data_IF_842796473213
#
_entry.id   IF_842796473213
#
_cell.length_a   1.000
_cell.length_b   1.000
_cell.length_c   1.000
_cell.angle_alpha   90.00
_cell.angle_beta   90.00
_cell.angle_gamma   90.00
#
_symmetry.space_group_name_H-M   'P 1'
#
loop_
_entity.id
_entity.type
_entity.pdbx_description
1 polymer ?
#
# COMPACT_ATOMS: atom_id res chain seq x y z
N UNK A 1 -31.10 -16.05 -10.46
CA UNK A 1 -31.03 -14.77 -9.70
C UNK A 1 -30.39 -13.25 -9.73
N UNK A 2 -30.63 -12.46 -10.94
CA UNK A 2 -31.61 -11.40 -10.95
C UNK A 2 -30.80 -10.12 -10.88
N UNK A 3 -30.55 -9.45 -12.26
CA UNK A 3 -29.39 -8.49 -12.80
C UNK A 3 -30.12 -7.22 -12.18
N UNK A 4 -31.01 -6.87 -11.32
CA UNK A 4 -31.38 -6.13 -10.69
C UNK A 4 -30.70 -6.08 -9.11
N UNK A 5 -30.58 -7.12 -8.46
CA UNK A 5 -29.68 -7.48 -7.24
C UNK A 5 -28.20 -7.58 -7.79
N UNK A 6 -27.57 -7.78 -8.52
CA UNK A 6 -26.12 -7.46 -9.31
C UNK A 6 -25.71 -5.76 -9.35
N UNK A 7 -26.87 -5.13 -9.78
CA UNK A 7 -26.79 -3.49 -10.47
C UNK A 7 -26.72 -2.70 -8.63
N UNK A 8 -27.58 -3.24 -7.67
CA UNK A 8 -28.08 -3.01 -6.41
C UNK A 8 -26.54 -3.13 -5.74
N UNK A 9 -25.46 -4.40 -5.45
CA UNK A 9 -24.69 -4.19 -4.89
C UNK A 9 -23.67 -3.94 -5.59
N UNK A 10 -22.98 -3.51 -6.98
CA UNK A 10 -22.07 -3.08 -7.47
C UNK A 10 -22.08 -1.35 -7.27
N UNK A 11 -23.66 -0.98 -7.47
CA UNK A 11 -23.80 0.59 -6.65
C UNK A 11 -23.33 0.64 -5.76
N UNK A 12 -23.59 -0.11 -4.73
CA UNK A 12 -23.21 -0.24 -3.37
C UNK A 12 -21.78 -0.26 -3.01
N UNK A 13 -21.12 -1.19 -3.44
CA UNK A 13 -20.02 -1.09 -3.59
C UNK A 13 -18.85 0.55 -4.10
N UNK A 14 -19.46 0.54 -5.07
CA UNK A 14 -19.09 2.13 -5.57
C UNK A 14 -19.32 2.90 -4.69
N UNK A 15 -20.26 3.10 -3.94
CA UNK A 15 -20.91 3.66 -2.79
C UNK A 15 -19.86 3.74 -1.75
N UNK A 16 -19.32 2.57 -1.12
CA UNK A 16 -19.01 2.31 -0.01
C UNK A 16 -17.15 2.41 -0.41
N UNK A 17 -16.54 2.44 -1.83
CA UNK A 17 -15.34 2.99 -2.08
C UNK A 17 -15.60 4.50 -2.38
N UNK A 18 -16.47 5.25 -2.95
CA UNK A 18 -16.49 6.62 -3.36
C UNK A 18 -16.38 7.59 -2.45
N UNK A 19 -17.43 7.54 -1.38
CA UNK A 19 -17.78 8.07 -0.38
C UNK A 19 -16.78 8.52 0.71
N UNK A 20 -15.95 7.43 1.40
CA UNK A 20 -14.77 7.22 2.21
C UNK A 20 -13.90 8.08 1.45
N UNK A 21 -13.56 7.80 0.12
CA UNK A 21 -12.38 8.41 -1.08
C UNK A 21 -12.17 10.09 -1.33
N UNK A 22 -13.73 10.55 -1.36
CA UNK A 22 -14.09 11.24 -1.41
C UNK A 22 -14.10 12.06 -0.04
N UNK A 23 -14.35 11.74 1.14
CA UNK A 23 -14.37 12.34 2.23
C UNK A 23 -12.68 12.47 3.18
N UNK A 24 -12.06 11.12 2.37
CA UNK A 24 -10.51 11.56 2.99
C UNK A 24 -9.99 12.53 2.12
N UNK A 25 -10.15 12.97 0.66
CA UNK A 25 -9.86 14.06 -0.07
C UNK A 25 -10.51 15.60 0.25
N UNK A 26 -11.65 15.67 0.86
CA UNK A 26 -11.86 16.85 1.56
C UNK A 26 -11.14 17.27 2.96
N UNK A 27 -11.12 16.14 4.01
CA UNK A 27 -10.14 16.35 5.00
C UNK A 27 -8.88 17.14 4.55
N UNK A 28 -8.37 16.39 3.63
CA UNK A 28 -7.17 16.41 3.23
C UNK A 28 -6.92 17.99 2.37
N UNK A 29 -7.77 18.50 2.04
CA UNK A 29 -8.27 19.63 1.49
C UNK A 29 -8.51 20.73 2.52
N UNK A 30 -9.13 20.83 3.63
CA UNK A 30 -9.07 21.45 4.43
C UNK A 30 -8.04 21.81 5.70
N UNK A 31 -7.28 20.40 5.69
CA UNK A 31 -6.33 20.75 6.44
C UNK A 31 -5.43 21.47 5.06
N UNK A 32 -4.92 21.49 4.18
CA UNK A 32 -3.98 22.06 3.46
C UNK A 32 -3.97 23.64 3.50
N UNK A 33 -5.53 23.81 3.10
CA UNK A 33 -6.28 25.54 2.93
C UNK A 33 -5.99 25.84 4.36
N UNK A 34 -5.88 25.24 5.59
CA UNK A 34 -5.63 25.98 6.60
C UNK A 34 -4.71 26.20 6.95
N UNK A 35 -3.62 25.32 6.68
CA UNK A 35 -2.09 25.40 6.89
C UNK A 35 -0.95 25.55 6.55
N UNK A 36 -1.21 27.44 5.95
CA UNK A 36 -0.24 28.46 5.52
C UNK A 36 1.41 28.56 6.51
N UNK A 37 1.05 27.34 7.85
CA UNK A 37 2.28 27.57 8.93
C UNK A 37 2.80 26.31 8.57
N UNK A 38 2.41 25.51 8.38
CA UNK A 38 3.66 23.81 7.90
C UNK A 38 4.74 24.12 7.24
N UNK A 39 5.91 23.82 7.05
CA UNK A 39 6.91 23.72 6.20
C UNK A 39 6.79 23.06 4.87
N UNK A 40 7.99 22.93 4.09
CA UNK A 40 7.53 22.11 3.02
C UNK A 40 7.81 20.64 3.00
N UNK A 41 8.24 20.37 4.12
CA UNK A 41 7.75 19.10 4.75
C UNK A 41 7.04 18.22 5.00
N UNK A 42 6.27 18.94 5.74
CA UNK A 42 5.08 18.66 6.18
C UNK A 42 4.15 18.62 5.50
N UNK A 43 4.22 19.93 4.58
CA UNK A 43 3.34 20.03 3.22
C UNK A 43 3.19 19.06 2.19
N UNK A 44 4.55 18.65 1.83
CA UNK A 44 4.51 17.73 1.05
C UNK A 44 4.21 15.96 1.20
N UNK A 45 4.04 15.91 2.31
CA UNK A 45 3.26 14.63 2.93
C UNK A 45 1.84 14.61 2.66
N UNK A 46 1.26 15.89 3.05
CA UNK A 46 -0.05 16.11 2.55
C UNK A 46 -0.35 15.85 1.17
N UNK A 47 0.47 16.51 0.73
CA UNK A 47 0.27 16.74 -0.91
C UNK A 47 0.34 14.91 -1.51
N UNK A 48 1.43 14.50 -0.53
CA UNK A 48 1.60 12.83 -1.30
C UNK A 48 0.41 12.20 -0.67
N UNK A 49 -0.51 12.50 0.28
CA UNK A 49 -1.88 12.18 0.52
C UNK A 49 -3.05 12.15 -0.72
N UNK A 50 -2.50 13.84 -0.86
CA UNK A 50 -3.98 14.31 -1.92
C UNK A 50 -3.54 13.47 -3.45
N UNK A 51 -2.21 13.05 -3.52
CA UNK A 51 -2.24 12.23 -4.92
C UNK A 51 -2.77 10.89 -4.81
N UNK A 52 -2.31 10.09 -3.67
CA UNK A 52 -2.23 8.56 -3.55
C UNK A 52 -3.71 8.84 -3.64
N UNK A 53 -4.74 10.04 -2.77
CA UNK A 53 -6.20 9.75 -3.05
C UNK A 53 -6.93 9.46 -3.89
N UNK A 54 -6.06 10.72 -5.02
CA UNK A 54 -6.36 10.94 -6.25
C UNK A 54 -6.49 9.79 -7.38
N UNK A 55 -5.19 8.93 -7.01
CA UNK A 55 -4.65 7.99 -7.97
C UNK A 55 -5.57 6.78 -8.02
N UNK A 56 -6.01 6.70 -6.25
CA UNK A 56 -6.82 5.11 -5.77
C UNK A 56 -8.27 5.68 -6.45
N UNK A 57 -8.61 7.13 -6.53
CA UNK A 57 -10.08 7.24 -7.56
C UNK A 57 -10.12 6.94 -8.88
N UNK A 58 -8.79 7.31 -9.70
CA UNK A 58 -8.86 7.25 -10.87
C UNK A 58 -8.78 5.58 -11.05
N UNK A 59 -7.78 4.66 -10.37
CA UNK A 59 -7.43 3.35 -10.48
C UNK A 59 -9.31 2.41 -10.45
N UNK A 60 -9.77 2.61 -9.64
CA UNK A 60 -11.02 2.29 -8.85
C UNK A 60 -12.06 2.31 -10.23
N UNK A 61 -12.39 3.90 -10.35
CA UNK A 61 -13.22 3.89 -11.61
C UNK A 61 -12.56 3.21 -12.97
N UNK A 62 -11.71 3.45 -13.60
CA UNK A 62 -10.99 2.63 -14.23
C UNK A 62 -11.64 1.13 -14.14
N UNK A 63 -11.13 0.05 -13.09
CA UNK A 63 -11.38 -0.69 -12.83
C UNK A 63 -12.82 -0.99 -12.90
N UNK A 64 -13.63 -0.22 -12.12
CA UNK A 64 -15.10 -0.37 -11.84
C UNK A 64 -15.72 -0.29 -13.51
N UNK A 65 -15.29 0.86 -14.32
CA UNK A 65 -15.88 0.81 -15.54
C UNK A 65 -15.64 -0.72 -16.37
N UNK A 66 -14.13 -1.17 -16.71
CA UNK A 66 -14.14 -2.18 -16.94
C UNK A 66 -15.11 -3.45 -16.76
N UNK A 67 -14.87 -3.79 -15.68
CA UNK A 67 -15.72 -4.86 -15.25
C UNK A 67 -17.14 -4.64 -14.99
N UNK A 68 -18.01 -4.05 -14.29
CA UNK A 68 -19.13 -3.28 -14.33
C UNK A 68 -19.99 -2.60 -15.91
N UNK A 69 -19.17 -1.89 -16.26
CA UNK A 69 -19.76 -1.28 -17.85
C UNK A 69 -19.98 -2.34 -18.80
N UNK A 70 -18.66 -2.66 -19.11
CA UNK A 70 -18.24 -3.46 -20.24
C UNK A 70 -18.03 -4.62 -20.63
N UNK A 71 -19.56 -5.40 -19.77
CA UNK A 71 -20.01 -6.77 -19.49
C UNK A 71 -18.86 -8.09 -19.41
N UNK A 72 -17.55 -7.30 -18.69
CA UNK A 72 -16.82 -8.38 -18.28
C UNK A 72 -16.79 -8.76 -16.90
N UNK A 73 -17.88 -9.20 -16.50
CA UNK A 73 -18.92 -9.75 -15.52
C UNK A 73 -18.20 -10.45 -14.49
N UNK A 74 -17.12 -10.77 -15.25
CA UNK A 74 -16.01 -11.71 -13.65
C UNK A 74 -14.70 -11.79 -14.05
N UNK A 75 -13.67 -11.79 -12.82
CA UNK A 75 -12.70 -11.89 -13.26
C UNK A 75 -12.22 -13.86 -13.49
N UNK A 76 -11.21 -13.49 -14.35
CA UNK A 76 -11.11 -14.84 -14.97
C UNK A 76 -10.14 -15.79 -14.19
N UNK A 77 -9.14 -15.37 -13.76
CA UNK A 77 -8.53 -16.41 -12.78
C UNK A 77 -7.69 -15.38 -11.79
N UNK A 78 -7.14 -15.92 -10.79
CA UNK A 78 -6.33 -15.49 -9.62
C UNK A 78 -5.30 -14.18 -9.96
N UNK A 79 -4.67 -14.40 -10.60
CA UNK A 79 -3.83 -13.41 -11.31
C UNK A 79 -4.18 -12.39 -11.56
N UNK A 80 -5.31 -12.03 -12.36
CA UNK A 80 -6.15 -10.84 -12.60
C UNK A 80 -6.42 -9.68 -11.45
N UNK A 81 -7.33 -10.88 -10.31
CA UNK A 81 -7.60 -10.85 -9.15
C UNK A 81 -6.30 -10.36 -8.34
N UNK A 82 -5.48 -10.78 -8.41
CA UNK A 82 -4.03 -10.58 -7.20
C UNK A 82 -3.55 -8.60 -8.18
N UNK A 83 -3.69 -8.54 -9.34
CA UNK A 83 -3.31 -7.14 -10.23
C UNK A 83 -4.19 -6.47 -9.34
N UNK A 84 -5.75 -6.28 -9.52
CA UNK A 84 -6.24 -5.61 -9.03
C UNK A 84 -7.12 -4.78 -7.92
N UNK A 85 -6.18 -5.80 -6.96
CA UNK A 85 -5.94 -6.14 -5.27
C UNK A 85 -5.16 -4.87 -5.13
N UNK A 86 -3.82 -5.35 -5.91
CA UNK A 86 -2.12 -4.61 -6.39
C UNK A 86 -2.83 -2.79 -6.59
N UNK A 87 -3.27 -2.52 -7.58
CA UNK A 87 -3.52 -1.44 -8.27
C UNK A 87 -4.41 -0.88 -7.22
N UNK A 88 -5.36 -1.09 -6.32
CA UNK A 88 -5.67 -0.53 -5.96
C UNK A 88 -5.32 -0.02 -4.35
N UNK A 89 -4.74 -1.60 -3.52
CA UNK A 89 -3.98 -1.28 -2.46
C UNK A 89 -2.55 -0.02 -2.92
N UNK A 90 -2.12 0.16 -3.77
CA UNK A 90 -0.82 0.30 -3.58
C UNK A 90 -0.85 1.82 -3.43
N UNK A 91 -1.95 2.54 -4.09
CA UNK A 91 -2.03 3.88 -3.62
C UNK A 91 -3.10 4.62 -2.23
N UNK A 92 -3.56 2.69 -1.84
CA UNK A 92 -4.04 2.96 -0.83
C UNK A 92 -3.19 3.00 0.38
N UNK A 93 -2.47 2.37 0.62
CA UNK A 93 -0.80 2.27 0.95
C UNK A 93 -0.56 3.25 1.07
N UNK A 94 -0.51 4.37 0.20
CA UNK A 94 0.14 5.63 0.71
C UNK A 94 -0.74 6.52 1.09
N UNK A 95 -1.90 6.84 1.28
CA UNK A 95 -2.82 7.49 1.84
C UNK A 95 -2.09 6.99 3.22
N UNK A 96 -2.38 5.75 3.81
CA UNK A 96 -2.15 5.25 5.32
C UNK A 96 -0.38 5.72 5.80
N UNK A 97 0.49 5.18 5.00
CA UNK A 97 1.73 5.72 5.03
C UNK A 97 1.98 6.60 5.16
N UNK A 98 1.84 7.65 4.23
CA UNK A 98 2.43 8.82 4.18
C UNK A 98 1.09 9.68 5.53
N UNK A 99 0.57 9.09 6.43
CA UNK A 99 -0.48 9.89 7.65
C UNK A 99 -0.11 9.09 8.66
N UNK A 100 0.68 7.79 8.45
CA UNK A 100 1.17 7.66 9.82
C UNK A 100 2.61 7.79 9.89
N UNK A 101 3.76 8.75 8.92
CA UNK A 101 4.83 9.17 8.67
C UNK A 101 4.30 10.53 9.55
N UNK A 102 3.09 11.29 8.84
CA UNK A 102 2.70 12.64 10.04
C UNK A 102 2.56 12.56 11.41
N UNK A 103 1.96 11.23 11.48
CA UNK A 103 1.76 11.14 13.08
C UNK A 103 3.01 10.57 14.02
N UNK A 104 3.95 9.80 13.35
CA UNK A 104 4.90 9.50 13.85
C UNK A 104 6.04 10.35 14.19
N UNK A 105 6.32 11.42 12.55
CA UNK A 105 7.69 12.07 12.31
C UNK A 105 7.52 13.54 12.54
N UNK A 106 6.28 13.63 12.98
CA UNK A 106 6.09 15.48 12.81
C UNK A 106 4.92 15.65 14.15
N UNK A 107 4.73 14.68 14.75
CA UNK A 107 3.72 14.68 16.18
C UNK A 107 3.63 16.08 16.50
N UNK A 108 5.07 16.79 17.21
CA UNK A 108 5.23 17.53 17.72
C UNK A 108 4.84 19.17 16.94
N UNK A 109 5.04 19.11 15.68
CA UNK A 109 4.37 19.97 14.89
C UNK A 109 3.43 20.28 14.18
N UNK A 110 2.14 19.19 14.34
CA UNK A 110 1.04 19.02 13.66
C UNK A 110 0.30 19.39 14.91
N UNK A 111 -1.19 20.16 14.51
CA UNK A 111 -2.11 20.84 15.24
C UNK A 111 -2.55 20.20 15.57
N UNK A 112 -3.11 19.65 17.26
CA UNK A 112 -4.11 18.38 17.70
C UNK A 112 -5.46 18.07 16.68
N UNK A 113 -6.05 19.39 15.90
CA UNK A 113 -7.09 18.83 15.26
C UNK A 113 -6.77 18.66 13.98
N UNK A 114 -5.80 18.75 12.93
CA UNK A 114 -5.03 17.95 12.40
C UNK A 114 -4.66 16.89 12.50
N UNK A 115 -4.18 16.29 14.16
CA UNK A 115 -4.13 14.92 14.01
C UNK A 115 -5.08 13.99 13.98
N UNK A 116 -6.16 14.29 14.81
CA UNK A 116 -7.62 14.33 14.87
C UNK A 116 -8.23 13.58 13.65
N UNK A 117 -7.84 15.06 12.53
CA UNK A 117 -8.19 14.69 11.05
C UNK A 117 -7.59 13.51 10.39
N UNK A 118 -6.28 13.85 10.81
CA UNK A 118 -5.03 12.24 10.13
C UNK A 118 -5.95 11.39 10.44
N UNK A 119 -5.95 10.99 11.29
CA UNK A 119 -7.20 9.21 11.96
C UNK A 119 -7.79 9.36 12.06
N UNK A 120 -9.17 10.83 11.42
CA UNK A 120 -10.43 10.07 10.32
C UNK A 120 -9.62 9.73 9.26
N UNK A 121 -8.63 10.26 8.10
CA UNK A 121 -8.44 9.45 7.26
C UNK A 121 -7.83 8.13 7.21
N UNK A 122 -7.41 7.70 7.97
CA UNK A 122 -6.67 6.38 8.46
C UNK A 122 -7.73 6.35 8.32
N UNK A 123 -8.94 5.96 9.13
CA UNK A 123 -10.03 5.25 9.86
C UNK A 123 -10.77 5.21 8.03
N UNK A 124 -10.87 5.97 7.19
CA UNK A 124 -11.81 5.95 6.01
C UNK A 124 -10.73 5.33 5.40
N UNK A 125 -9.23 5.66 5.00
CA UNK A 125 -9.08 4.10 4.65
C UNK A 125 -8.95 2.77 4.68
N UNK A 126 -9.02 2.65 5.80
CA UNK A 126 -9.20 1.06 6.03
C UNK A 126 -10.68 1.02 5.81
N UNK A 127 -11.64 1.33 5.57
CA UNK A 127 -13.16 1.34 4.83
C UNK A 127 -12.78 1.03 3.28
N UNK A 128 -12.26 1.91 3.15
CA UNK A 128 -11.88 1.63 1.57
C UNK A 128 -11.45 -0.07 1.30
N UNK A 129 -10.51 -0.27 2.21
CA UNK A 129 -9.84 -1.54 2.10
C UNK A 129 -10.71 -2.96 1.62
N UNK A 130 -11.77 -2.08 2.97
CA UNK A 130 -13.13 -2.98 3.12
C UNK A 130 -14.08 -3.53 1.46
N UNK A 131 -14.23 -2.09 1.35
CA UNK A 131 -15.05 -1.71 -0.24
C UNK A 131 -13.80 -2.58 -1.66
N UNK A 132 -12.34 -2.83 -0.85
CA UNK A 132 -11.91 -3.36 -2.47
C UNK A 132 -11.56 -4.70 -2.22
N UNK A 133 -11.75 -5.51 -1.38
CA UNK A 133 -11.88 -6.58 -0.44
C UNK A 133 -13.72 -7.04 -1.43
N UNK A 134 -14.79 -6.67 -1.05
CA UNK A 134 -15.81 -6.63 -2.03
C UNK A 134 -16.10 -6.68 -3.03
N UNK A 135 -15.37 -5.50 -3.52
CA UNK A 135 -15.20 -5.80 -5.28
C UNK A 135 -14.63 -6.83 -5.65
N UNK A 136 -13.53 -7.08 -5.21
CA UNK A 136 -12.73 -7.99 -6.23
C UNK A 136 -13.47 -9.00 -5.96
N UNK A 137 -14.06 -9.79 -4.57
CA UNK A 137 -15.00 -11.26 -4.05
C UNK A 137 -16.16 -11.05 -5.25
N UNK A 138 -16.76 -10.08 -5.33
CA UNK A 138 -18.17 -10.01 -6.26
C UNK A 138 -17.51 -10.46 -7.40
N UNK A 139 -16.43 -10.05 -7.92
CA UNK A 139 -15.74 -10.06 -9.33
C UNK A 139 -15.47 -11.86 -9.68
N UNK A 140 -15.07 -12.01 -8.17
CA UNK A 140 -14.58 -13.39 -8.23
C UNK A 140 -15.99 -14.57 -8.84
N UNK A 141 -16.81 -14.64 -7.44
CA UNK A 141 -17.89 -15.23 -6.66
C UNK A 141 -19.21 -15.29 -7.75
N UNK A 142 -18.98 -13.91 -8.08
CA UNK A 142 -20.60 -13.21 -8.42
C UNK A 142 -21.87 -13.23 -6.92
N UNK A 143 -20.95 -13.28 -5.95
CA UNK A 143 -21.85 -12.77 -4.56
C UNK A 143 -21.46 -11.91 -3.91
N UNK A 144 -21.87 -11.04 -3.27
CA UNK A 144 -21.55 -10.94 -1.92
C UNK A 144 -21.43 -11.54 -0.72
N UNK A 145 -20.63 -11.81 -0.54
CA UNK A 145 -19.91 -12.85 0.71
C UNK A 145 -20.27 -11.90 1.81
N UNK A 146 -20.96 -11.42 2.50
CA UNK A 146 -21.68 -10.91 3.33
C UNK A 146 -21.13 -11.79 4.61
N UNK A 147 -20.00 -11.83 5.58
CA UNK A 147 -19.39 -12.93 6.88
C UNK A 147 -19.55 -14.16 6.17
N UNK A 148 -18.87 -14.76 6.34
CA UNK A 148 -17.80 -15.99 7.04
C UNK A 148 -17.61 -16.73 6.20
N UNK A 149 -16.58 -16.09 4.83
CA UNK A 149 -15.20 -17.00 4.06
C UNK A 149 -14.13 -15.59 3.68
N UNK A 150 -13.50 -15.14 5.15
CA UNK A 150 -12.27 -14.11 4.59
C UNK A 150 -11.15 -14.94 5.23
N UNK A 151 -11.30 -16.40 5.19
CA UNK A 151 -10.17 -17.12 6.13
C UNK A 151 -9.04 -18.03 4.76
N UNK A 152 -9.09 -17.04 3.19
CA UNK A 152 -8.56 -18.28 2.86
C UNK A 152 -7.55 -17.30 1.53
N UNK A 153 -7.10 -15.83 1.86
CA UNK A 153 -6.04 -15.35 1.43
C UNK A 153 -5.59 -14.72 2.56
N UNK A 154 -4.74 -14.64 3.02
CA UNK A 154 -3.90 -14.59 4.33
C UNK A 154 -2.75 -13.27 3.54
N UNK A 155 -3.47 -12.21 3.88
CA UNK A 155 -2.33 -11.07 3.51
C UNK A 155 -1.71 -10.93 4.85
N UNK A 156 -0.83 -10.48 4.99
CA UNK A 156 0.14 -10.53 6.26
C UNK A 156 -0.60 -9.58 7.31
N UNK A 157 -1.46 -8.66 6.37
CA UNK A 157 -2.20 -7.85 7.40
C UNK A 157 -3.76 -8.37 8.23
N UNK A 158 -3.49 -9.22 7.96
CA UNK A 158 -4.76 -10.64 8.53
C UNK A 158 -4.16 -10.91 9.59
N UNK A 159 -2.96 -11.47 9.36
CA UNK A 159 -1.80 -12.05 10.52
C UNK A 159 -1.68 -11.06 11.33
N UNK A 160 -1.39 -9.63 11.40
CA UNK A 160 -1.10 -8.74 12.17
C UNK A 160 -1.70 -8.02 12.83
N UNK A 161 -3.31 -7.86 12.62
CA UNK A 161 -4.78 -7.99 13.05
C UNK A 161 -4.89 -8.91 13.77
N UNK A 162 -5.13 -10.03 13.80
CA UNK A 162 -4.93 -11.51 15.01
C UNK A 162 -4.30 -11.35 15.51
N UNK A 163 -2.48 -10.75 15.58
CA UNK A 163 -2.15 -10.92 16.29
C UNK A 163 -2.46 -9.72 17.65
N UNK A 164 -3.18 -8.98 17.72
CA UNK A 164 -3.22 -8.35 18.61
C UNK A 164 -2.92 -6.88 18.39
N UNK A 165 -2.74 -5.84 19.31
CA UNK A 165 -1.90 -4.80 19.69
C UNK A 165 -0.25 -5.84 20.66
N UNK A 166 0.21 -5.87 19.52
CA UNK A 166 1.14 -7.14 20.07
C UNK A 166 2.15 -5.99 20.37
N UNK A 167 2.43 -5.12 21.89
CA UNK A 167 3.10 -4.35 22.12
C UNK A 167 4.75 -5.15 22.18
N UNK A 168 4.98 -5.16 20.50
CA UNK A 168 6.34 -6.02 20.18
C UNK A 168 7.57 -4.69 20.40
N UNK A 169 7.85 -4.16 21.21
CA UNK A 169 9.18 -3.39 21.10
C UNK A 169 10.29 -4.27 20.74
N UNK A 170 10.30 -4.42 19.49
CA UNK A 170 11.96 -4.95 18.56
C UNK A 170 12.79 -4.08 18.88
N UNK A 171 13.40 -4.34 20.06
CA UNK A 171 15.08 -3.90 20.53
C UNK A 171 16.08 -4.80 18.83
N UNK A 172 16.44 -3.42 18.29
CA UNK A 172 17.50 -3.84 17.37
C UNK A 172 19.03 -3.91 17.92
N UNK A 173 19.03 -4.97 17.88
CA UNK A 173 20.58 -5.52 18.35
C UNK A 173 21.76 -4.27 17.93
N UNK A 174 22.16 -4.34 18.54
CA UNK A 174 24.03 -3.13 18.27
C UNK A 174 24.49 -3.87 16.61
N UNK A 175 24.42 -5.32 16.89
CA UNK A 175 25.31 -6.31 15.50
C UNK A 175 24.51 -5.91 14.50
N UNK A 176 23.42 -5.16 14.24
CA UNK A 176 22.69 -5.37 13.10
C UNK A 176 22.41 -3.87 13.09
N UNK A 177 22.60 -3.06 13.09
CA UNK A 177 22.85 -1.27 13.48
C UNK A 177 23.59 -1.24 11.95
N UNK A 178 23.14 -0.24 11.34
CA UNK A 178 23.99 -0.12 9.80
C UNK A 178 23.98 -0.88 9.14
N UNK A 179 23.65 -2.05 9.02
CA UNK A 179 23.18 -2.77 8.03
C UNK A 179 22.49 -2.23 6.80
N UNK A 180 23.31 -2.54 6.01
CA UNK A 180 22.59 -1.84 4.94
C UNK A 180 21.49 -2.86 4.18
N UNK A 181 20.73 -2.49 3.32
CA UNK A 181 19.02 -2.34 3.35
C UNK A 181 18.78 -1.89 1.77
N UNK A 182 18.55 -3.05 0.64
CA UNK A 182 18.15 -2.51 -0.70
C UNK A 182 16.64 -2.58 -0.29
N UNK A 183 15.82 -1.60 -0.66
CA UNK A 183 14.43 -1.81 -0.78
C UNK A 183 14.06 -1.46 -2.78
N UNK A 184 13.28 -2.50 -2.89
CA UNK A 184 12.96 -3.32 -4.41
C UNK A 184 10.94 -2.64 -4.72
N UNK A 185 10.85 -1.82 -4.97
CA UNK A 185 9.71 -1.60 -5.35
C UNK A 185 9.40 -0.52 -6.20
N UNK A 186 8.21 -1.02 -7.95
CA UNK A 186 8.05 0.13 -8.70
C UNK A 186 7.38 0.90 -8.57
N UNK A 187 6.51 1.31 -6.52
CA UNK A 187 5.60 2.03 -6.31
C UNK A 187 6.62 3.12 -4.96
N UNK A 188 6.60 4.07 -5.49
CA UNK A 188 7.80 5.73 -4.94
C UNK A 188 7.57 5.65 -3.14
N UNK A 189 5.83 5.68 -2.79
CA UNK A 189 5.57 5.60 -1.48
C UNK A 189 5.72 4.51 -1.21
N UNK A 190 5.66 3.03 -1.38
CA UNK A 190 6.28 2.00 -0.91
C UNK A 190 7.61 1.99 -0.29
N UNK A 191 8.28 2.70 -1.43
CA UNK A 191 9.85 2.92 -1.07
C UNK A 191 10.02 3.52 -0.35
N UNK A 192 9.45 5.15 -0.09
CA UNK A 192 9.66 6.20 0.78
C UNK A 192 9.31 5.79 2.52
N UNK A 193 8.16 5.55 2.21
CA UNK A 193 7.70 4.93 3.88
C UNK A 193 8.56 3.66 4.41
N UNK A 194 8.89 2.96 3.20
CA UNK A 194 9.66 1.71 3.88
C UNK A 194 11.44 1.87 4.26
N UNK A 195 11.72 2.82 3.76
CA UNK A 195 13.05 3.57 3.40
C UNK A 195 12.77 4.66 4.90
N UNK A 196 12.40 5.42 5.10
CA UNK A 196 11.99 6.66 6.69
C UNK A 196 11.49 5.89 7.77
N UNK A 197 10.91 4.64 7.47
CA UNK A 197 11.07 3.32 8.71
C UNK A 197 12.19 2.64 9.13
N UNK A 198 13.10 2.32 8.24
CA UNK A 198 14.56 1.32 8.31
C UNK A 198 15.42 2.00 8.39
N UNK A 199 15.66 3.91 8.24
CA UNK A 199 16.57 4.69 8.54
C UNK A 199 16.39 5.01 10.02
N UNK A 200 14.72 5.22 10.45
CA UNK A 200 14.80 5.38 12.20
C UNK A 200 15.62 4.74 12.58
N UNK A 201 15.56 3.49 12.17
CA UNK A 201 15.93 2.48 12.74
C UNK A 201 17.25 2.14 12.67
N UNK A 202 18.32 2.87 12.24
CA UNK A 202 19.51 3.29 12.14
C UNK A 202 20.16 2.33 10.99
N UNK A 203 19.58 2.04 9.87
CA UNK A 203 19.84 1.03 9.27
C UNK A 203 20.16 1.88 8.22
N UNK A 204 21.09 1.95 6.97
CA UNK A 204 21.53 2.29 5.45
C UNK A 204 20.71 1.85 4.58
N UNK A 205 19.36 2.90 4.12
CA UNK A 205 18.84 2.36 2.80
C UNK A 205 19.07 2.78 1.55
N UNK A 206 19.13 2.16 1.17
CA UNK A 206 19.06 2.18 -0.91
C UNK A 206 17.76 2.12 -1.26
N UNK A 207 16.83 2.53 -2.19
CA UNK A 207 15.87 2.51 -2.84
C UNK A 207 16.06 1.93 -4.37
N UNK A 208 15.40 0.96 -4.89
CA UNK A 208 15.30 1.11 -6.03
C UNK A 208 13.97 0.46 -7.05
N UNK A 209 13.38 1.09 -8.04
CA UNK A 209 12.29 1.43 -8.51
C UNK A 209 11.88 -0.03 -9.59
N UNK A 210 12.77 -0.05 -10.33
CA UNK A 210 12.52 -1.12 -11.04
C UNK A 210 13.66 -2.79 -10.68
N UNK A 211 13.35 -3.84 -11.11
CA UNK A 211 13.93 -5.18 -10.92
C UNK A 211 15.15 -4.88 -11.73
N UNK A 212 15.78 -3.99 -12.86
CA UNK A 212 17.03 -3.69 -13.50
C UNK A 212 17.63 -3.25 -12.70
N UNK A 213 17.09 -2.14 -11.88
CA UNK A 213 18.28 -1.01 -11.40
C UNK A 213 18.67 -1.84 -9.92
N UNK A 214 17.42 -2.72 -9.47
CA UNK A 214 18.43 -3.44 -8.40
C UNK A 214 19.41 -4.28 -8.95
N UNK A 215 19.11 -4.77 -9.73
CA UNK A 215 20.26 -6.17 -10.12
C UNK A 215 21.22 -5.41 -10.47
N UNK A 216 21.44 -3.97 -10.83
CA UNK A 216 22.69 -3.24 -11.18
C UNK A 216 23.35 -2.80 -10.10
N UNK A 217 22.65 -2.37 -9.22
CA UNK A 217 22.81 -2.29 -7.39
C UNK A 217 23.85 -3.47 -6.81
N UNK A 218 23.28 -4.44 -6.83
CA UNK A 218 23.61 -5.85 -6.21
C UNK A 218 25.11 -6.43 -6.84
N UNK A 219 24.70 -5.71 -8.21
CA UNK A 219 26.17 -6.56 -8.84
C UNK A 219 27.42 -5.59 -8.62
N UNK A 220 26.84 -3.93 -8.10
CA UNK A 220 27.96 -3.11 -7.51
C UNK A 220 28.58 -3.37 -6.24
N UNK A 221 27.37 -3.60 -5.59
CA UNK A 221 27.15 -3.14 -3.83
C UNK A 221 26.79 -4.14 -3.09
N UNK A 222 27.14 -3.94 -2.12
CA UNK A 222 26.87 -5.59 -0.77
C UNK A 222 25.94 -5.01 0.09
N UNK A 223 24.81 -5.65 0.26
CA UNK A 223 23.81 -5.32 0.76
C UNK A 223 23.44 -6.50 1.32
N UNK A 224 23.25 -6.15 3.31
CA UNK A 224 22.89 -7.21 4.07
C UNK A 224 21.14 -7.83 3.93
N UNK A 225 20.62 -6.86 3.36
CA UNK A 225 19.11 -7.31 3.33
C UNK A 225 18.40 -6.82 1.94
N UNK A 226 17.61 -7.41 1.20
CA UNK A 226 16.68 -7.27 0.21
C UNK A 226 15.52 -6.94 0.26
N UNK A 227 14.44 -6.53 0.72
CA UNK A 227 13.03 -6.39 0.60
C UNK A 227 12.98 -6.19 -1.19
N UNK A 228 12.44 -7.03 -1.40
CA UNK A 228 11.65 -7.43 -2.66
C UNK A 228 10.43 -7.37 -3.14
N UNK A 229 9.76 -6.71 -3.81
CA UNK A 229 8.08 -6.38 -4.35
C UNK A 229 8.05 -7.68 -5.24
N UNK A 230 6.98 -8.27 -5.37
CA UNK A 230 7.27 -9.91 -6.32
C UNK A 230 6.56 -9.00 -7.36
N UNK A 231 6.00 -8.58 -7.58
CA UNK A 231 5.06 -7.71 -8.29
C UNK A 231 5.47 -6.38 -9.26
N UNK A 232 6.34 -6.04 -9.67
CA UNK A 232 6.91 -5.42 -10.88
C UNK A 232 6.84 -5.12 -11.93
N UNK A 233 6.29 -4.18 -12.72
CA UNK A 233 6.73 -4.61 -14.61
C UNK A 233 7.80 -4.37 -14.79
N UNK A 234 7.88 -5.11 -15.91
CA UNK A 234 9.49 -5.48 -17.08
C UNK A 234 9.98 -6.43 -16.26
N UNK A 235 9.93 -6.43 -15.52
CA UNK A 235 10.81 -7.74 -14.40
C UNK A 235 10.48 -7.47 -13.00
N UNK A 236 9.90 -8.67 -13.04
CA UNK A 236 9.16 -8.87 -11.91
C UNK A 236 10.37 -9.49 -10.96
N UNK A 237 9.94 -9.69 -9.16
CA UNK A 237 10.33 -9.77 -8.61
C UNK A 237 11.19 -11.05 -8.01
N UNK A 238 10.47 -12.30 -8.78
CA UNK A 238 10.41 -13.81 -9.16
C UNK A 238 11.89 -13.59 -9.95
N UNK A 239 11.75 -12.91 -11.10
CA UNK A 239 13.10 -12.68 -11.59
C UNK A 239 14.39 -12.37 -11.29
N UNK A 240 13.86 -11.40 -10.52
CA UNK A 240 15.25 -10.65 -9.79
C UNK A 240 15.83 -11.55 -9.03
N UNK A 241 14.83 -12.32 -8.03
CA UNK A 241 15.24 -13.23 -6.80
C UNK A 241 16.25 -14.61 -8.13
N UNK A 242 15.42 -14.71 -9.18
CA UNK A 242 16.35 -15.92 -9.89
C UNK A 242 17.04 -15.83 -10.33
N UNK A 243 17.54 -14.40 -10.67
CA UNK A 243 19.03 -13.54 -11.45
C UNK A 243 19.86 -14.06 -10.22
N UNK A 244 19.58 -13.29 -9.10
CA UNK A 244 20.62 -13.13 -7.66
C UNK A 244 20.94 -14.49 -7.01
N UNK A 245 19.75 -15.61 -6.98
CA UNK A 245 20.68 -17.01 -6.78
C UNK A 245 21.02 -17.37 -7.85
N UNK A 246 21.02 -17.37 -9.16
CA UNK A 246 22.20 -18.24 -9.95
C UNK A 246 23.45 -17.64 -9.94
N UNK A 247 23.79 -16.40 -9.15
CA UNK A 247 25.23 -15.80 -9.24
C UNK A 247 25.88 -16.23 -7.53
N UNK A 248 24.77 -15.94 -5.89
CA UNK A 248 25.17 -15.98 -5.39
C UNK A 248 24.08 -16.84 -4.06
N UNK A 249 25.01 -18.13 -3.72
CA UNK A 249 24.23 -19.04 -3.25
C UNK A 249 23.30 -18.73 -1.85
N UNK A 250 22.37 -19.67 -1.23
CA UNK A 250 21.99 -18.96 0.31
C UNK A 250 22.86 -18.41 1.34
N UNK A 251 23.93 -19.19 1.43
CA UNK A 251 24.62 -18.96 2.00
C UNK A 251 26.08 -17.86 1.85
N UNK A 252 25.56 -17.53 0.88
CA UNK A 252 26.34 -16.42 -0.11
C UNK A 252 25.91 -15.42 -0.80
N UNK A 253 24.98 -14.71 -0.73
CA UNK A 253 24.49 -13.72 -0.68
C UNK A 253 25.26 -13.01 0.69
N UNK A 254 26.08 -13.12 0.06
CA UNK A 254 27.35 -12.11 1.33
C UNK A 254 26.34 -10.77 1.60
N UNK A 255 25.14 -10.91 2.05
CA UNK A 255 24.76 -10.10 2.85
C UNK A 255 25.20 -9.29 4.02
#
# INVERSE_FOLDING_TARGET
MSSKKEKIVLTQIKQDFTTPVDAISDYINLIIDGSDVYDDEISDEFQNIKKSAKTLRVNFNDAFSEYADTKRKTISNDEEASILRHDLRTPLNGIIGYSEILLEDFEDDIEESHAEDINHIIGLAKEVEGAIARFVDFLKDGTDKTSESLAENESAENLFSSLGKIDYKLEIIDEIKQSRILVVDDIKTNCDVLKRRLENNTFLVEVSMSGKDALEKIAKEKFDLVLLDVLMPEVNGLEVLIKIREEYSADKLQL
#
